data_IF_273061716561
#
_entry.id   IF_273061716561
#
_cell.length_a   1.000
_cell.length_b   1.000
_cell.length_c   1.000
_cell.angle_alpha   90.00
_cell.angle_beta   90.00
_cell.angle_gamma   90.00
#
_symmetry.space_group_name_H-M   'P 1'
#
loop_
_entity.id
_entity.type
_entity.pdbx_description
1 polymer ?
#
# COMPACT_ATOMS: atom_id res chain seq x y z
N UNK A 1 -13.13 15.09 -16.17
CA UNK A 1 -12.96 13.71 -16.44
C UNK A 1 -12.34 13.76 -17.90
N UNK A 2 -10.85 13.22 -18.38
CA UNK A 2 -10.62 13.50 -19.69
C UNK A 2 -10.57 11.62 -20.05
N UNK A 3 -10.95 11.68 -21.36
CA UNK A 3 -11.25 10.18 -22.06
C UNK A 3 -10.19 9.95 -23.14
N UNK A 4 -9.15 8.97 -22.86
CA UNK A 4 -8.14 8.26 -22.91
C UNK A 4 -8.47 7.44 -24.04
N UNK A 5 -7.82 6.79 -25.03
CA UNK A 5 -7.24 5.72 -25.82
C UNK A 5 -6.12 4.52 -25.05
N UNK A 6 -5.83 3.44 -25.08
CA UNK A 6 -5.35 2.42 -25.03
C UNK A 6 -4.57 2.45 -26.41
N UNK A 7 -3.03 2.82 -25.94
CA UNK A 7 -2.30 2.82 -27.61
C UNK A 7 -1.63 1.46 -27.40
N UNK A 8 -0.87 0.77 -26.33
CA UNK A 8 0.13 0.25 -25.75
C UNK A 8 -0.16 -0.71 -25.25
N UNK A 9 0.38 -2.17 -24.86
CA UNK A 9 0.43 -2.95 -23.93
C UNK A 9 1.51 -3.58 -23.68
N UNK A 10 2.61 -3.69 -22.44
CA UNK A 10 3.38 -4.49 -22.39
C UNK A 10 3.48 -5.30 -20.95
N UNK A 11 3.24 -6.44 -20.99
CA UNK A 11 2.76 -6.67 -19.45
C UNK A 11 1.70 -5.56 -18.76
N UNK A 12 1.74 -5.40 -17.36
CA UNK A 12 1.22 -4.63 -16.72
C UNK A 12 1.41 -3.10 -17.15
N UNK A 13 2.44 -2.82 -18.13
CA UNK A 13 2.66 -1.55 -18.53
C UNK A 13 1.57 -1.07 -19.72
N UNK A 14 0.70 -0.09 -19.50
CA UNK A 14 -0.14 0.35 -20.14
C UNK A 14 0.00 1.68 -20.97
N UNK A 15 0.52 2.38 -22.26
CA UNK A 15 0.43 3.21 -22.84
C UNK A 15 -1.12 3.68 -22.83
N UNK A 16 -1.50 5.38 -22.74
CA UNK A 16 -2.86 5.38 -23.14
C UNK A 16 -2.58 6.85 -23.49
N UNK A 17 -3.28 7.57 -24.32
CA UNK A 17 -2.83 8.53 -25.05
C UNK A 17 -4.16 9.52 -25.02
N UNK A 18 -4.23 10.66 -24.47
CA UNK A 18 -4.86 11.48 -24.05
C UNK A 18 -5.32 12.69 -24.93
N UNK A 19 -6.43 13.49 -25.09
CA UNK A 19 -5.97 14.79 -25.97
C UNK A 19 -5.45 15.71 -25.51
N UNK A 20 -4.73 16.43 -25.79
CA UNK A 20 -3.47 17.77 -25.67
C UNK A 20 -3.39 18.56 -24.55
N UNK A 21 -4.71 19.20 -24.60
CA UNK A 21 -5.21 19.77 -23.42
C UNK A 21 -5.50 18.90 -22.20
N UNK A 22 -5.74 17.62 -22.05
CA UNK A 22 -6.48 16.99 -20.74
C UNK A 22 -5.52 15.80 -20.36
N UNK A 23 -3.67 15.78 -20.74
CA UNK A 23 -3.49 15.12 -20.11
C UNK A 23 -3.63 14.85 -18.13
N UNK A 24 -3.39 13.67 -18.15
CA UNK A 24 -3.69 13.31 -16.54
C UNK A 24 -2.39 14.14 -15.95
N UNK A 25 -2.55 14.12 -14.61
CA UNK A 25 -1.48 14.13 -13.31
C UNK A 25 -0.45 12.79 -13.51
N UNK A 26 0.79 12.99 -13.11
CA UNK A 26 1.37 12.13 -12.44
C UNK A 26 0.76 11.47 -11.58
N UNK A 27 0.64 10.02 -11.07
CA UNK A 27 -0.34 9.48 -9.94
C UNK A 27 -1.38 9.51 -10.21
N UNK A 28 -2.07 9.60 -11.10
CA UNK A 28 -3.80 10.00 -11.23
C UNK A 28 -4.05 8.68 -11.61
N UNK A 29 -5.51 8.21 -10.94
CA UNK A 29 -5.91 7.33 -11.28
C UNK A 29 -6.85 6.96 -12.64
N UNK A 30 -6.12 5.63 -13.57
CA UNK A 30 -6.41 5.81 -14.52
C UNK A 30 -8.32 4.67 -14.91
N UNK A 31 -9.39 4.77 -14.67
CA UNK A 31 -10.36 3.84 -15.31
C UNK A 31 -10.24 3.25 -17.11
N UNK A 32 -9.78 1.83 -16.95
CA UNK A 32 -10.06 1.13 -18.56
C UNK A 32 -11.25 0.43 -18.52
N UNK A 33 -11.97 0.49 -19.33
CA UNK A 33 -13.06 -0.66 -19.50
C UNK A 33 -12.79 -1.85 -20.44
N UNK A 34 -13.01 -2.93 -19.53
CA UNK A 34 -12.69 -4.39 -19.78
C UNK A 34 -14.01 -5.20 -19.53
N UNK A 35 -13.59 -6.63 -20.97
CA UNK A 35 -14.89 -7.25 -20.56
C UNK A 35 -15.02 -7.92 -19.10
N UNK A 36 -15.29 -7.53 -18.30
CA UNK A 36 -15.98 -8.08 -16.57
C UNK A 36 -15.78 -7.71 -15.88
N UNK A 37 -15.47 -5.71 -16.40
CA UNK A 37 -15.01 -4.62 -15.07
C UNK A 37 -14.38 -3.75 -15.41
N UNK A 38 -13.72 -3.19 -14.52
CA UNK A 38 -12.78 -1.81 -14.77
C UNK A 38 -11.74 -2.06 -14.19
N UNK A 39 -10.42 -2.08 -15.34
CA UNK A 39 -9.15 -2.13 -14.61
C UNK A 39 -8.68 -1.03 -14.50
N UNK A 40 -8.19 -0.69 -12.81
CA UNK A 40 -7.42 0.75 -12.68
C UNK A 40 -5.71 0.80 -12.98
N UNK A 41 -5.56 1.73 -13.49
CA UNK A 41 -4.15 1.95 -13.85
C UNK A 41 -3.88 3.18 -13.51
N UNK A 42 -2.27 3.57 -12.73
CA UNK A 42 -1.55 4.72 -12.32
C UNK A 42 -0.33 5.42 -13.50
N UNK A 43 -0.90 6.39 -13.43
CA UNK A 43 0.30 7.12 -14.02
C UNK A 43 1.52 7.12 -13.87
N UNK A 44 2.21 6.61 -14.34
CA UNK A 44 3.74 7.23 -14.17
C UNK A 44 4.84 8.20 -14.21
N UNK A 45 4.40 8.14 -15.72
CA UNK A 45 5.22 9.09 -16.74
C UNK A 45 4.14 9.71 -17.89
N UNK A 46 5.21 10.72 -18.36
CA UNK A 46 5.06 11.33 -19.60
C UNK A 46 5.59 11.03 -20.52
N UNK A 47 4.95 10.48 -21.99
CA UNK A 47 6.40 9.65 -22.99
C UNK A 47 6.11 10.58 -24.20
N UNK A 48 5.28 12.33 -24.11
CA UNK A 48 5.65 12.98 -25.26
C UNK A 48 3.97 12.06 -26.24
N UNK A 49 3.67 12.91 -27.30
CA UNK A 49 2.60 12.71 -28.14
C UNK A 49 1.52 13.20 -27.36
N UNK A 50 1.30 13.45 -26.35
CA UNK A 50 0.04 13.32 -25.61
C UNK A 50 0.35 12.19 -25.28
N UNK A 51 0.63 11.12 -24.70
CA UNK A 51 0.78 9.50 -24.11
C UNK A 51 1.34 9.63 -22.80
N UNK A 52 0.56 8.75 -22.06
CA UNK A 52 1.07 8.71 -20.34
C UNK A 52 1.36 7.62 -20.14
N UNK A 53 2.29 6.85 -19.72
CA UNK A 53 2.67 5.63 -19.51
C UNK A 53 2.31 5.14 -18.06
N UNK A 54 1.32 4.20 -18.29
CA UNK A 54 0.33 3.63 -16.44
C UNK A 54 0.72 2.47 -16.26
N UNK A 55 0.63 2.42 -14.80
CA UNK A 55 1.31 0.92 -14.20
C UNK A 55 -0.61 0.65 -14.11
N UNK A 56 -0.26 -0.90 -14.81
CA UNK A 56 -1.85 -1.57 -14.07
C UNK A 56 -1.81 -2.47 -12.45
N UNK A 57 -3.11 -2.18 -11.67
CA UNK A 57 -3.08 -2.42 -10.45
C UNK A 57 -4.30 -3.50 -10.80
N UNK A 58 -4.17 -4.41 -11.81
CA UNK A 58 -4.66 -6.34 -11.98
C UNK A 58 -4.19 -6.25 -13.02
N UNK A 59 -4.19 -7.79 -13.62
CA UNK A 59 -3.81 -8.30 -14.78
C UNK A 59 -4.35 -7.81 -15.62
N UNK A 60 -3.86 -7.73 -16.83
CA UNK A 60 -3.71 -7.07 -18.20
C UNK A 60 -4.21 -7.91 -19.48
N UNK A 61 -4.34 -8.88 -19.31
CA UNK A 61 -4.81 -10.06 -19.79
C UNK A 61 -6.32 -9.96 -20.83
N UNK A 62 -6.43 -9.82 -21.79
CA UNK A 62 -7.95 -9.53 -22.73
C UNK A 62 -7.94 -8.33 -22.91
N UNK A 63 -7.32 -7.07 -22.66
CA UNK A 63 -7.11 -5.50 -22.54
C UNK A 63 -6.65 -5.98 -24.46
N UNK A 64 -7.76 -4.57 -24.64
CA UNK A 64 -7.09 -4.55 -26.16
C UNK A 64 -6.56 -3.16 -26.26
N UNK A 65 -5.71 -2.90 -27.56
CA UNK A 65 -5.90 -1.69 -28.01
C UNK A 65 -7.03 -1.11 -28.87
N UNK A 66 -7.18 0.20 -28.31
CA UNK A 66 -8.37 0.87 -28.84
C UNK A 66 -9.37 1.20 -27.51
N UNK A 67 -8.96 0.45 -26.55
CA UNK A 67 -10.02 0.54 -25.61
C UNK A 67 -9.98 1.80 -24.95
N UNK A 68 -10.93 2.57 -24.52
CA UNK A 68 -11.23 3.63 -23.76
C UNK A 68 -10.84 3.65 -22.39
N UNK A 69 -10.49 4.73 -21.88
CA UNK A 69 -9.48 4.99 -20.82
C UNK A 69 -10.15 5.91 -20.32
N UNK A 70 -10.53 6.65 -18.95
CA UNK A 70 -11.25 7.87 -18.29
C UNK A 70 -10.11 8.06 -16.87
N UNK A 71 -9.84 9.47 -17.18
CA UNK A 71 -8.95 9.87 -16.16
C UNK A 71 -9.55 10.27 -14.70
N UNK A 72 -9.56 9.59 -13.37
CA UNK A 72 -10.72 10.22 -12.47
C UNK A 72 -10.27 11.74 -12.17
N UNK A 73 -8.97 12.39 -12.39
CA UNK A 73 -8.74 13.09 -12.14
C UNK A 73 -7.79 13.02 -10.88
N UNK A 74 -7.55 12.65 -9.93
CA UNK A 74 -6.84 12.61 -8.17
C UNK A 74 -6.50 11.25 -8.77
N UNK A 75 -5.86 10.76 -7.56
CA UNK A 75 -4.65 9.77 -7.37
C UNK A 75 -5.57 8.89 -7.17
N UNK A 76 -5.41 6.80 -6.84
CA UNK A 76 -5.69 6.27 -6.32
C UNK A 76 -6.49 6.28 -4.88
N UNK A 77 -8.06 6.22 -4.64
CA UNK A 77 -8.01 6.91 -3.34
C UNK A 77 -8.75 5.26 -2.54
N UNK A 78 -8.86 5.31 -1.47
CA UNK A 78 -8.89 3.87 -0.73
C UNK A 78 -10.08 4.50 0.48
N UNK A 79 -11.21 3.75 1.00
CA UNK A 79 -11.74 4.20 2.38
C UNK A 79 -10.88 4.13 3.25
N UNK A 80 -10.92 4.85 4.27
CA UNK A 80 -10.25 4.95 5.34
C UNK A 80 -11.52 5.35 6.59
N UNK A 81 -11.29 5.06 7.95
CA UNK A 81 -11.88 5.13 9.31
C UNK A 81 -12.65 4.33 9.46
N UNK A 82 -13.00 4.35 10.83
CA UNK A 82 -13.53 2.85 11.48
C UNK A 82 -14.21 2.27 10.52
N UNK A 83 -14.79 1.91 9.53
CA UNK A 83 -15.48 1.07 8.54
C UNK A 83 -14.47 -0.17 8.68
N UNK A 84 -12.99 0.48 7.78
CA UNK A 84 -12.06 -0.17 7.30
C UNK A 84 -11.71 -1.12 8.97
N UNK A 85 -11.86 -0.98 9.84
CA UNK A 85 -11.57 -2.09 10.81
C UNK A 85 -12.30 -3.66 10.76
N UNK A 86 -11.76 -4.37 11.32
CA UNK A 86 -11.66 -5.74 11.44
C UNK A 86 -12.36 -6.16 9.61
N UNK A 87 -11.60 -5.35 8.55
CA UNK A 87 -11.60 -6.04 7.46
C UNK A 87 -10.52 -6.33 6.48
N UNK A 88 -10.57 -7.30 5.37
CA UNK A 88 -9.49 -7.14 4.80
C UNK A 88 -9.92 -6.59 3.53
N UNK A 89 -9.02 -5.88 2.52
CA UNK A 89 -9.03 -4.62 1.68
C UNK A 89 -7.71 -5.17 0.66
N UNK A 90 -8.07 -4.97 -0.35
CA UNK A 90 -7.10 -5.05 -1.89
C UNK A 90 -6.58 -3.49 -1.83
N UNK A 91 -5.32 -3.39 -3.00
CA UNK A 91 -4.55 -2.00 -2.84
C UNK A 91 -5.47 -1.03 -2.90
N UNK A 92 -6.23 -1.42 -3.78
CA UNK A 92 -7.37 0.07 -4.34
C UNK A 92 -8.60 0.48 -3.33
N UNK A 93 -8.45 -0.78 -1.90
CA UNK A 93 -9.33 -0.36 -0.94
C UNK A 93 -10.74 -0.96 -0.94
N UNK A 94 -10.59 -2.20 -2.17
CA UNK A 94 -11.85 -3.18 -1.95
C UNK A 94 -11.83 -4.32 -1.47
N UNK A 95 -13.11 -4.80 -0.36
CA UNK A 95 -13.22 -5.89 0.50
C UNK A 95 -12.85 -6.98 -0.41
N UNK A 96 -12.09 -7.86 0.32
CA UNK A 96 -11.73 -9.44 -0.06
C UNK A 96 -12.49 -10.79 0.74
N UNK A 97 -12.57 -9.68 1.77
CA UNK A 97 -13.31 -11.03 3.12
C UNK A 97 -14.92 -11.38 2.79
N UNK A 98 -15.55 -10.71 1.45
CA UNK A 98 -16.99 -11.27 1.46
C UNK A 98 -18.23 -10.59 2.52
N UNK A 99 -17.63 -8.97 3.05
CA UNK A 99 -18.61 -8.75 4.85
C UNK A 99 -19.52 -7.73 3.94
N UNK A 100 -19.25 -7.84 2.47
CA UNK A 100 -20.09 -6.47 1.89
C UNK A 100 -18.95 -4.89 1.50
N UNK A 101 -19.62 -4.07 1.15
CA UNK A 101 -18.61 -2.81 0.94
C UNK A 101 -17.96 -2.24 2.21
N UNK A 102 -17.26 -1.23 2.28
CA UNK A 102 -16.40 -0.63 3.33
C UNK A 102 -17.21 0.77 3.30
N UNK A 103 -17.43 1.19 4.30
CA UNK A 103 -18.14 2.38 4.23
C UNK A 103 -16.62 3.15 4.84
N UNK A 104 -16.28 4.84 4.94
CA UNK A 104 -16.00 5.45 5.50
C UNK A 104 -15.55 6.68 4.16
N UNK A 105 -14.78 7.86 4.50
CA UNK A 105 -13.98 8.21 3.90
C UNK A 105 -13.45 8.12 3.00
N UNK A 106 -12.91 8.22 1.42
CA UNK A 106 -12.21 7.82 0.38
C UNK A 106 -10.81 9.07 0.77
N UNK A 107 -9.39 8.33 0.99
CA UNK A 107 -8.29 9.63 1.08
C UNK A 107 -7.34 8.56 -0.41
N UNK A 108 -6.61 9.68 -1.43
CA UNK A 108 -5.77 9.47 -1.66
C UNK A 108 -4.32 8.91 -1.71
N UNK A 109 -3.92 7.50 -1.85
CA UNK A 109 -2.72 7.07 -1.37
C UNK A 109 -1.13 7.70 -1.22
N UNK A 110 -1.41 8.46 -2.33
CA UNK A 110 -0.68 9.23 -2.34
C UNK A 110 -0.75 10.92 -1.64
N UNK A 111 0.49 10.71 -0.36
CA UNK A 111 0.26 12.39 0.52
C UNK A 111 1.70 12.35 0.81
N UNK A 112 1.75 13.94 0.89
CA UNK A 112 3.47 14.56 1.89
C UNK A 112 3.05 14.07 3.05
N UNK A 113 4.32 13.55 3.25
CA UNK A 113 5.12 13.44 4.58
C UNK A 113 4.80 15.03 5.78
N UNK A 114 4.31 14.73 7.17
CA UNK A 114 4.49 15.67 7.94
C UNK A 114 5.25 16.97 7.52
N UNK A 115 5.18 17.97 7.73
CA UNK A 115 6.12 19.05 7.98
C UNK A 115 6.84 18.78 8.89
N UNK A 116 7.75 19.73 8.57
CA UNK A 116 9.05 19.71 9.74
C UNK A 116 8.54 20.67 11.56
N UNK A 117 7.26 21.34 11.27
CA UNK A 117 7.09 21.76 12.86
C UNK A 117 5.38 20.87 13.40
N UNK A 118 5.38 19.93 12.71
CA UNK A 118 4.60 19.14 12.81
C UNK A 118 5.14 17.51 13.49
N UNK A 119 6.61 17.91 13.65
CA UNK A 119 7.03 16.70 14.32
C UNK A 119 7.43 16.84 15.82
N UNK A 120 7.07 15.36 16.54
CA UNK A 120 7.27 15.28 17.68
C UNK A 120 8.79 14.93 17.89
N UNK A 121 9.17 16.37 19.15
CA UNK A 121 10.19 16.01 19.66
C UNK A 121 10.72 15.23 20.34
N UNK A 122 9.65 14.93 21.64
CA UNK A 122 9.73 14.28 22.57
C UNK A 122 9.83 13.10 22.39
N UNK A 123 10.77 11.71 23.08
CA UNK A 123 10.67 10.56 22.92
C UNK A 123 10.05 9.92 23.78
N UNK A 124 9.12 9.54 23.77
CA UNK A 124 8.12 8.42 24.44
C UNK A 124 8.23 6.71 24.31
N UNK A 125 9.29 6.33 25.43
CA UNK A 125 9.06 4.62 25.35
C UNK A 125 7.86 3.89 25.12
N UNK A 126 7.53 3.23 24.36
CA UNK A 126 6.11 2.09 24.03
C UNK A 126 6.74 1.02 24.73
N UNK A 127 5.76 0.65 25.97
CA UNK A 127 6.00 -0.72 26.35
C UNK A 127 5.29 -1.73 25.55
N UNK A 128 6.14 -2.52 25.12
CA UNK A 128 5.25 -3.50 24.33
C UNK A 128 5.06 -5.31 24.91
N UNK A 129 5.63 -4.95 26.24
CA UNK A 129 5.18 -6.44 27.35
C UNK A 129 6.12 -7.56 26.96
N UNK A 130 7.11 -7.34 26.36
CA UNK A 130 8.30 -8.10 25.72
C UNK A 130 9.51 -8.29 26.02
N UNK A 131 9.64 -9.02 27.06
CA UNK A 131 11.17 -8.44 27.73
C UNK A 131 12.19 -8.40 26.92
N UNK A 132 12.43 -9.05 26.14
CA UNK A 132 13.55 -8.60 25.33
C UNK A 132 13.41 -6.92 24.63
N UNK A 133 12.63 -6.90 24.58
CA UNK A 133 11.79 -5.59 23.33
C UNK A 133 12.28 -4.51 24.42
N UNK A 134 11.46 -4.29 25.72
CA UNK A 134 11.30 -3.41 26.79
C UNK A 134 12.44 -3.29 27.62
N UNK A 135 13.63 -4.24 27.48
CA UNK A 135 14.64 -3.68 28.34
C UNK A 135 15.94 -3.92 27.87
N UNK A 136 15.85 -4.52 26.07
CA UNK A 136 17.23 -4.39 25.43
C UNK A 136 17.13 -3.36 24.47
N UNK A 137 15.67 -3.42 23.54
CA UNK A 137 15.49 -2.30 22.13
C UNK A 137 14.40 -1.77 22.58
N UNK A 138 13.85 -1.03 23.49
CA UNK A 138 12.64 -0.32 23.42
C UNK A 138 12.44 0.64 22.75
N UNK A 139 10.72 0.22 22.15
CA UNK A 139 10.19 0.94 20.79
C UNK A 139 10.37 2.42 21.64
N UNK A 140 10.49 3.54 20.42
CA UNK A 140 9.80 4.45 21.13
C UNK A 140 8.57 5.31 20.15
N UNK A 141 7.37 5.89 20.93
CA UNK A 141 5.88 6.33 19.93
C UNK A 141 6.28 7.14 19.06
N UNK A 142 5.58 7.25 18.13
CA UNK A 142 5.91 7.45 16.62
C UNK A 142 7.19 6.89 15.95
N UNK A 143 8.27 6.38 16.31
CA UNK A 143 9.46 5.75 16.23
C UNK A 143 9.37 4.43 14.75
N UNK A 144 10.36 4.58 14.11
CA UNK A 144 10.23 3.27 12.82
C UNK A 144 11.02 2.13 13.42
N UNK A 145 10.58 0.50 13.28
CA UNK A 145 11.04 -0.25 13.62
C UNK A 145 11.52 -1.56 12.97
N UNK A 146 12.58 -1.96 12.61
CA UNK A 146 13.17 -3.01 11.48
C UNK A 146 12.85 -4.08 12.69
N UNK A 147 12.18 -5.22 11.95
CA UNK A 147 12.61 -6.32 12.13
C UNK A 147 12.98 -7.26 11.38
N UNK A 148 14.40 -7.50 11.71
CA UNK A 148 15.43 -7.97 10.30
C UNK A 148 15.61 -9.81 10.77
N UNK A 149 15.20 -10.52 10.00
CA UNK A 149 15.77 -11.36 9.82
C UNK A 149 15.31 -12.55 8.90
N UNK A 150 16.06 -13.83 8.97
CA UNK A 150 15.83 -14.68 7.93
C UNK A 150 14.34 -15.38 7.73
N UNK A 151 13.90 -16.42 6.63
CA UNK A 151 12.66 -17.23 6.72
C UNK A 151 12.58 -18.09 8.66
N UNK A 152 11.39 -18.18 8.64
CA UNK A 152 11.32 -19.30 9.50
C UNK A 152 11.51 -18.73 11.16
N UNK A 153 12.46 -17.15 11.49
CA UNK A 153 13.39 -17.00 12.60
C UNK A 153 11.96 -16.75 13.84
N UNK A 154 10.55 -16.43 13.29
CA UNK A 154 9.13 -16.41 14.17
C UNK A 154 9.21 -14.91 13.87
N UNK A 155 9.30 -14.03 12.57
CA UNK A 155 8.97 -12.70 12.30
C UNK A 155 7.53 -12.58 12.62
N UNK A 156 6.77 -12.80 12.18
CA UNK A 156 5.29 -13.11 12.38
C UNK A 156 5.22 -13.54 13.39
N UNK A 157 5.71 -14.49 14.25
CA UNK A 157 4.96 -14.45 15.57
C UNK A 157 5.07 -13.25 16.32
N UNK A 158 6.39 -12.58 16.53
CA UNK A 158 6.46 -11.45 17.02
C UNK A 158 5.50 -10.40 16.90
N UNK A 159 5.37 -10.07 15.53
CA UNK A 159 4.11 -9.16 15.07
C UNK A 159 3.26 -9.60 15.36
N UNK A 160 2.42 -10.83 15.54
CA UNK A 160 1.12 -11.35 15.96
C UNK A 160 0.66 -11.12 17.35
N UNK A 161 2.33 -11.26 18.21
CA UNK A 161 2.32 -11.01 19.72
C UNK A 161 2.51 -8.96 20.25
N UNK A 162 3.03 -8.93 19.31
CA UNK A 162 2.93 -6.63 19.49
C UNK A 162 1.66 -6.54 19.56
N UNK A 163 0.88 -6.93 17.79
CA UNK A 163 -0.89 -6.42 17.98
C UNK A 163 -1.42 -6.93 18.60
N UNK A 164 -1.25 -8.18 19.50
CA UNK A 164 -2.15 -8.67 20.63
C UNK A 164 -2.36 -7.98 22.32
N UNK A 165 -0.66 -7.93 22.40
CA UNK A 165 -0.47 -7.02 23.60
C UNK A 165 -0.64 -5.51 23.43
N UNK A 166 -0.70 -5.14 22.48
CA UNK A 166 -1.25 -3.16 22.03
C UNK A 166 -2.50 -3.65 22.20
N UNK A 167 -3.31 -4.58 20.83
CA UNK A 167 -4.67 -3.86 21.35
C UNK A 167 -5.15 -4.17 22.83
N UNK A 168 -4.98 -4.80 23.33
CA UNK A 168 -5.31 -5.49 24.73
C UNK A 168 -4.88 -4.58 25.74
N UNK A 169 -3.76 -4.08 25.99
CA UNK A 169 -2.98 -2.97 26.61
C UNK A 169 -3.66 -1.41 26.71
N UNK A 170 -3.35 -1.04 25.28
CA UNK A 170 -3.30 0.08 24.82
C UNK A 170 -4.70 0.31 24.25
N UNK A 171 -5.18 1.48 24.28
CA UNK A 171 -6.63 1.74 23.15
C UNK A 171 -5.97 2.47 21.56
N UNK A 172 -5.09 1.42 21.42
CA UNK A 172 -4.70 2.22 20.19
C UNK A 172 -5.51 1.23 18.64
N UNK A 173 -5.43 1.65 17.80
CA UNK A 173 -5.63 0.54 16.31
C UNK A 173 -4.38 0.15 15.55
N UNK A 174 -4.37 -0.93 15.06
CA UNK A 174 -3.14 -1.96 14.27
C UNK A 174 -3.90 -1.71 12.66
N UNK A 175 -3.07 -1.26 11.69
CA UNK A 175 -2.78 -1.65 10.51
C UNK A 175 -1.94 -2.32 9.85
N UNK A 176 -1.98 -3.26 8.87
CA UNK A 176 -1.73 -4.34 8.68
C UNK A 176 -1.23 -4.91 6.82
N UNK A 177 -0.52 -4.06 6.40
CA UNK A 177 0.14 -4.31 5.16
C UNK A 177 0.84 -5.68 4.54
N UNK A 178 0.36 -6.38 4.19
CA UNK A 178 0.68 -7.79 3.91
C UNK A 178 1.02 -7.48 2.14
N UNK A 179 2.22 -7.08 2.47
CA UNK A 179 3.64 -7.00 0.55
C UNK A 179 4.46 -7.98 0.38
N UNK A 180 3.53 -8.09 -1.00
CA UNK A 180 4.15 -9.63 -1.51
C UNK A 180 4.04 -11.36 -0.73
N UNK A 181 2.91 -10.93 0.05
CA UNK A 181 2.67 -12.33 1.10
C UNK A 181 2.40 -13.21 0.11
N UNK A 182 2.41 -14.69 1.18
CA UNK A 182 1.87 -16.10 0.45
C UNK A 182 0.09 -16.12 0.71
N UNK A 183 -0.84 -16.18 -0.20
CA UNK A 183 -2.60 -16.13 0.18
C UNK A 183 -2.26 -17.25 1.40
N UNK A 184 -2.01 -18.22 1.75
CA UNK A 184 -1.95 -19.16 2.86
C UNK A 184 -1.31 -18.53 4.03
N UNK A 185 -0.32 -17.79 3.98
CA UNK A 185 0.15 -16.81 5.34
C UNK A 185 -0.86 -15.85 5.77
N UNK A 186 -1.82 -14.75 4.65
CA UNK A 186 -2.46 -13.76 4.43
C UNK A 186 -3.66 -14.68 5.44
N UNK A 187 -4.26 -15.65 4.89
CA UNK A 187 -5.51 -16.79 5.60
C UNK A 187 -5.46 -16.94 6.70
N UNK A 188 -3.92 -17.52 7.19
CA UNK A 188 -3.48 -17.82 8.15
C UNK A 188 -3.53 -16.82 9.76
N UNK A 189 -3.31 -15.72 8.95
CA UNK A 189 -3.10 -14.46 9.70
C UNK A 189 -4.86 -13.60 10.28
N UNK A 190 -5.25 -13.95 9.11
CA UNK A 190 -7.19 -13.66 9.32
C UNK A 190 -7.61 -14.13 10.26
N UNK A 191 -7.60 -15.67 10.12
CA UNK A 191 -8.61 -16.71 10.82
C UNK A 191 -7.81 -16.84 12.62
N UNK A 192 -6.37 -16.33 12.60
CA UNK A 192 -5.78 -16.35 13.88
C UNK A 192 -6.21 -15.13 14.82
N UNK A 193 -6.37 -13.78 13.92
CA UNK A 193 -6.53 -12.15 14.23
C UNK A 193 -8.17 -12.10 14.72
N UNK A 194 -8.90 -13.08 14.06
CA UNK A 194 -10.48 -13.44 14.26
C UNK A 194 -10.73 -14.28 15.57
N UNK A 195 -9.78 -14.87 15.90
CA UNK A 195 -10.09 -16.19 16.95
C UNK A 195 -9.22 -15.73 18.44
N UNK A 196 -8.08 -14.64 18.29
CA UNK A 196 -7.62 -14.06 19.36
C UNK A 196 -8.71 -12.42 19.70
N UNK A 197 -9.38 -12.18 18.82
CA UNK A 197 -10.35 -11.28 19.01
C UNK A 197 -9.93 -9.73 19.04
N UNK A 198 -8.62 -9.86 18.44
CA UNK A 198 -7.74 -8.66 18.00
C UNK A 198 -8.26 -7.86 16.32
N UNK A 199 -8.74 -9.25 15.88
CA UNK A 199 -9.51 -8.41 14.31
C UNK A 199 -10.24 -6.82 14.31
N UNK A 200 -11.36 -7.00 15.36
CA UNK A 200 -12.18 -5.43 15.35
C UNK A 200 -11.19 -4.26 15.08
N UNK A 201 -10.32 -4.66 16.20
CA UNK A 201 -8.91 -3.04 16.14
C UNK A 201 -7.78 -3.14 14.49
N UNK A 202 -8.24 -3.79 13.98
CA UNK A 202 -7.37 -4.44 12.86
C UNK A 202 -7.89 -4.23 11.63
N UNK A 203 -7.24 -3.22 10.86
CA UNK A 203 -7.60 -3.40 9.30
C UNK A 203 -6.17 -3.95 8.65
N UNK A 204 -6.78 -4.77 7.60
CA UNK A 204 -5.65 -6.00 6.85
C UNK A 204 -5.63 -4.75 5.69
N UNK A 205 -4.56 -5.12 4.84
CA UNK A 205 -4.29 -4.80 3.21
C UNK A 205 -3.63 -6.14 3.10
N UNK A 206 -3.91 -6.09 2.02
CA UNK A 206 -2.98 -6.84 1.25
C UNK A 206 -2.68 -7.30 -0.28
N UNK A 207 -1.00 -7.19 -0.81
CA UNK A 207 -1.12 -7.37 -1.98
C UNK A 207 -0.27 -8.44 -2.41
N UNK A 208 -0.69 -9.53 -2.92
CA UNK A 208 -0.52 -10.98 -2.35
C UNK A 208 0.72 -11.51 -3.23
N UNK A 209 1.74 -12.04 -3.22
CA UNK A 209 2.41 -12.65 -3.99
C UNK A 209 2.24 -13.04 -5.67
N UNK A 210 1.03 -13.22 -5.83
CA UNK A 210 0.28 -13.96 -7.39
C UNK A 210 0.05 -12.34 -7.69
N UNK A 211 0.07 -10.91 -7.89
CA UNK A 211 -0.61 -10.09 -8.40
C UNK A 211 0.48 -9.11 -8.62
N UNK A 212 0.23 -8.49 -9.60
CA UNK A 212 1.14 -7.75 -10.30
C UNK A 212 2.29 -6.85 -9.58
N UNK A 213 3.36 -6.20 -9.78
CA UNK A 213 4.12 -5.93 -9.70
C UNK A 213 3.91 -4.07 -8.89
N UNK A 214 2.58 -3.59 -9.77
CA UNK A 214 1.92 -2.13 -9.52
C UNK A 214 1.62 -2.73 -7.88
N UNK A 215 0.44 -3.78 -7.93
CA UNK A 215 0.12 -3.85 -6.57
C UNK A 215 0.64 -4.05 -5.23
N UNK A 216 1.70 -4.67 -5.73
CA UNK A 216 2.93 -4.68 -4.50
C UNK A 216 3.56 -3.77 -4.09
N UNK A 217 3.99 -2.96 -4.78
CA UNK A 217 4.20 -1.67 -4.46
C UNK A 217 3.68 -0.16 -4.50
N UNK A 218 2.56 -0.46 -4.30
CA UNK A 218 1.37 0.27 -3.55
C UNK A 218 0.46 0.41 -2.48
N UNK A 219 0.74 -1.27 -2.64
CA UNK A 219 -0.80 -1.72 -0.95
C UNK A 219 0.45 -1.18 -0.08
N UNK A 220 1.52 -1.05 0.38
CA UNK A 220 1.86 -0.30 1.74
C UNK A 220 1.14 0.90 2.01
N UNK A 221 1.42 1.96 0.49
CA UNK A 221 0.73 3.59 0.58
C UNK A 221 -0.73 3.02 1.04
N UNK A 222 -1.79 2.05 0.81
CA UNK A 222 -2.73 1.83 1.21
C UNK A 222 -2.73 1.59 2.60
N UNK A 223 -2.33 1.25 3.29
CA UNK A 223 -2.00 0.90 4.87
C UNK A 223 -1.64 1.79 5.27
N UNK A 224 -0.70 2.42 5.06
CA UNK A 224 0.05 3.74 5.87
C UNK A 224 -1.20 4.82 5.19
N UNK A 225 -2.14 5.13 4.08
CA UNK A 225 -3.46 6.08 4.19
C UNK A 225 -4.42 5.64 5.11
N UNK A 226 -4.27 4.87 5.41
CA UNK A 226 -5.42 3.95 6.80
C UNK A 226 -4.94 4.51 7.82
N UNK A 227 -3.81 4.42 8.09
CA UNK A 227 -3.16 4.32 9.40
C UNK A 227 -3.37 6.09 9.50
N UNK A 228 -2.79 6.54 8.42
CA UNK A 228 -2.80 8.23 8.82
C UNK A 228 -4.20 8.49 9.02
N UNK A 229 -5.07 8.18 8.45
CA UNK A 229 -6.48 8.69 9.42
C UNK A 229 -6.68 8.77 10.47
N UNK A 230 -5.86 7.33 11.05
CA UNK A 230 -6.28 7.23 12.68
C UNK A 230 -5.43 8.03 13.31
N UNK A 231 -4.33 8.24 13.03
CA UNK A 231 -3.29 9.12 13.42
C UNK A 231 -3.60 10.70 13.45
N UNK A 232 -4.13 11.36 12.25
CA UNK A 232 -4.00 12.60 11.73
C UNK A 232 -6.18 12.90 12.21
N UNK A 233 -6.98 12.40 11.76
CA UNK A 233 -8.39 12.49 12.06
C UNK A 233 -9.10 12.04 13.35
N UNK A 234 -8.82 10.93 13.85
CA UNK A 234 -9.01 10.27 14.53
C UNK A 234 -7.48 10.30 16.42
N UNK A 235 -6.80 10.94 15.91
CA UNK A 235 -5.77 11.38 16.63
C UNK A 235 -5.70 10.19 17.95
N UNK A 236 -5.56 8.65 17.43
CA UNK A 236 -5.26 7.53 17.93
C UNK A 236 -3.67 7.23 17.64
N UNK A 237 -3.23 6.55 19.05
CA UNK A 237 -2.04 5.45 19.03
C UNK A 237 -2.05 4.96 17.64
N UNK A 238 -1.46 4.74 16.21
CA UNK A 238 -1.71 3.64 15.53
C UNK A 238 -0.15 2.76 15.51
N UNK A 239 -0.46 1.65 14.90
CA UNK A 239 0.30 0.74 14.60
C UNK A 239 0.12 -0.15 13.41
N UNK A 240 1.32 0.35 12.32
CA UNK A 240 1.30 0.01 11.39
C UNK A 240 2.39 -1.30 11.16
N UNK A 241 2.53 -2.05 10.49
CA UNK A 241 3.19 -3.03 9.83
C UNK A 241 3.19 -3.31 8.64
N UNK A 242 4.20 -3.44 8.18
CA UNK A 242 4.59 -3.56 7.22
C UNK A 242 5.20 -5.12 6.94
N UNK A 243 4.52 -6.26 6.39
CA UNK A 243 5.43 -7.60 5.98
C UNK A 243 5.53 -8.02 4.62
N UNK A 244 6.17 -7.62 3.45
CA UNK A 244 7.63 -7.15 3.84
C UNK A 244 8.09 -6.33 3.06
N UNK A 245 8.23 -5.02 3.82
CA UNK A 245 9.11 -4.03 3.34
C UNK A 245 10.47 -4.20 2.13
N UNK A 246 11.06 -5.54 2.09
CA UNK A 246 11.68 -5.77 1.21
C UNK A 246 11.37 -5.85 0.03
N UNK A 247 9.67 -6.84 0.04
CA UNK A 247 8.75 -6.87 -1.25
C UNK A 247 8.06 -5.85 -1.83
N UNK A 248 7.88 -4.69 -1.05
CA UNK A 248 7.87 -3.41 -1.82
C UNK A 248 9.21 -2.92 -2.53
N UNK A 249 10.56 -3.10 -1.91
CA UNK A 249 11.87 -2.59 -2.64
C UNK A 249 11.88 -3.53 -4.44
N UNK A 250 11.53 -5.10 -3.83
CA UNK A 250 11.67 -5.29 -4.70
C UNK A 250 10.16 -5.66 -6.08
N UNK A 251 9.14 -5.20 -5.59
CA UNK A 251 8.22 -4.46 -6.55
C UNK A 251 8.55 -3.41 -7.12
N UNK A 252 9.30 -2.19 -6.55
CA UNK A 252 10.11 -1.06 -7.30
C UNK A 252 10.95 -1.48 -8.01
N UNK A 253 11.93 -2.40 -8.23
CA UNK A 253 12.88 -3.13 -8.83
C UNK A 253 12.16 -3.68 -10.39
N UNK A 254 11.12 -4.07 -10.33
CA UNK A 254 10.28 -5.15 -10.91
C UNK A 254 9.70 -3.98 -12.13
N UNK A 255 8.96 -3.17 -11.50
CA UNK A 255 8.20 -1.79 -11.87
C UNK A 255 9.25 -1.08 -12.67
N UNK A 256 10.08 -0.62 -12.08
CA UNK A 256 11.52 0.47 -12.46
C UNK A 256 11.75 -0.82 -14.08
N UNK A 257 12.15 -1.46 -14.10
CA UNK A 257 13.04 -2.00 -14.95
C UNK A 257 11.61 -2.27 -16.24
N UNK A 258 10.06 -2.55 -15.94
CA UNK A 258 9.18 -2.64 -17.02
C UNK A 258 9.06 -1.20 -17.88
N UNK A 259 9.22 0.21 -16.65
CA UNK A 259 9.18 1.51 -16.70
C UNK A 259 10.31 2.13 -18.02
N UNK A 260 11.36 0.90 -18.26
CA UNK A 260 12.71 1.40 -18.88
C UNK A 260 13.48 2.10 -18.24
N UNK A 261 13.58 2.28 -16.66
CA UNK A 261 14.52 2.92 -16.44
C UNK A 261 15.93 2.10 -16.44
N UNK A 262 17.21 3.24 -16.69
CA UNK A 262 18.23 2.37 -16.37
C UNK A 262 18.49 1.92 -14.57
N UNK A 263 19.43 0.42 -14.94
CA UNK A 263 19.24 -0.08 -13.28
C UNK A 263 20.24 -0.03 -12.86
N UNK A 264 20.50 0.33 -11.36
CA UNK A 264 21.56 1.26 -10.75
C UNK A 264 22.28 -0.03 -10.40
N UNK A 265 23.20 -0.23 -8.70
CA UNK A 265 23.59 -1.45 -8.13
C UNK A 265 22.94 -1.84 -8.00
N UNK A 266 23.80 -3.56 -8.07
CA UNK A 266 22.76 -4.75 -8.22
C UNK A 266 21.45 -4.96 -8.92
N UNK A 267 21.33 -4.12 -9.51
CA UNK A 267 20.19 -3.97 -10.17
C UNK A 267 18.43 -3.62 -9.85
N UNK A 268 19.08 -2.80 -8.52
CA UNK A 268 17.74 -2.17 -8.21
C UNK A 268 17.42 -0.89 -9.02
N UNK A 269 16.64 -0.07 -9.03
CA UNK A 269 15.36 1.23 -9.21
C UNK A 269 16.57 1.92 -8.88
N UNK A 270 17.26 3.43 -10.19
CA UNK A 270 17.64 4.38 -9.85
C UNK A 270 16.96 5.18 -8.73
N UNK A 271 15.66 5.10 -8.54
CA UNK A 271 15.08 6.08 -7.60
C UNK A 271 14.75 5.26 -6.31
N UNK A 272 15.49 4.10 -5.65
CA UNK A 272 14.91 3.22 -4.32
C UNK A 272 15.31 3.86 -3.44
N UNK A 273 16.32 5.51 -3.27
CA UNK A 273 16.11 6.02 -1.98
C UNK A 273 14.94 7.00 -1.70
N UNK A 274 14.49 7.48 -2.63
CA UNK A 274 13.37 8.49 -2.99
C UNK A 274 12.12 7.90 -2.63
N UNK A 275 11.70 6.43 -3.06
CA UNK A 275 10.74 5.78 -2.94
C UNK A 275 10.32 4.88 -1.34
N UNK A 276 11.65 4.64 -1.41
CA UNK A 276 11.76 4.30 0.34
C UNK A 276 11.18 5.22 1.39
N UNK A 277 12.02 7.13 0.69
CA UNK A 277 11.89 7.62 1.98
C UNK A 277 10.46 8.44 2.16
N UNK A 278 9.86 8.29 0.84
CA UNK A 278 8.47 8.56 0.27
C UNK A 278 7.32 7.65 1.08
N UNK A 279 7.66 7.12 1.58
CA UNK A 279 6.91 5.67 2.08
C UNK A 279 7.36 5.81 3.91
N UNK A 280 8.96 5.90 4.00
CA UNK A 280 9.10 5.89 5.61
C UNK A 280 8.53 7.29 5.85
N UNK A 281 8.76 8.22 5.11
CA UNK A 281 8.99 9.67 6.20
C UNK A 281 7.10 9.92 6.32
N UNK A 282 6.17 9.33 5.94
CA UNK A 282 4.73 9.23 6.36
C UNK A 282 4.74 8.28 7.70
#
# INVERSE_FOLDING_TARGET
MAEGTVRQIIGTVVDIEFPPDALPKLYNAIEIEMEGGTLVAEVEQYLGNNWVRCLAMDVTDGLRRGTKAVDTGDAISVPTGEGTLGRLLNVLGEPLDGLGEVTGKRQPIHRAPPAFDEQETHIQVLETGLKIIDLIAPFTRGGKVGAFGGAGVGKTVIIKELIRNIATQHAGVSVFAGVGERSREGNDMWNEMRESGVLEKTALVFGQMNEPPGVRLRVALTALTIAEYFRDEAGQDVLLFIDNVYRYTLAGMEVSALLGRMPSAVGYQPTLATEVGELEER
#
